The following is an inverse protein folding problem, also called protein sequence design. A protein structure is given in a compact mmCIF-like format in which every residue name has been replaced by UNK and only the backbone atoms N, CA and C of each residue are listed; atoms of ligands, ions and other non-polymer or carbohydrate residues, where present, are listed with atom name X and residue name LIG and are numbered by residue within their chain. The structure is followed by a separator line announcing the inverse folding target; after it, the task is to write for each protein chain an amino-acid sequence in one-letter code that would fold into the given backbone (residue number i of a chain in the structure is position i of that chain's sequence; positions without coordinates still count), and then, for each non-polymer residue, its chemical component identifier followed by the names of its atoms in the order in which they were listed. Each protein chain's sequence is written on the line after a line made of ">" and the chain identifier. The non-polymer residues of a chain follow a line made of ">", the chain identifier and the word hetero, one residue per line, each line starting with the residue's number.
data_IF_862012228240
#
_entry.id   IF_862012228240
#
_cell.length_a   1.000
_cell.length_b   1.000
_cell.length_c   1.000
_cell.angle_alpha   90.00
_cell.angle_beta   90.00
_cell.angle_gamma   90.00
#
_symmetry.space_group_name_H-M   'P 1'
#
loop_
_entity.id
_entity.type
_entity.pdbx_description
1 polymer ?
#
# COMPACT_ATOMS: atom_id res chain seq x y z
N UNK A 1 6.19 -10.45 12.63
CA UNK A 1 7.35 -11.48 12.45
C UNK A 1 6.48 -12.51 13.39
N UNK A 2 6.82 -13.75 13.41
CA UNK A 2 7.18 -14.50 14.39
C UNK A 2 8.05 -14.76 15.11
N UNK A 3 8.14 -15.39 16.56
CA UNK A 3 9.08 -15.53 17.44
C UNK A 3 9.12 -16.88 17.25
N UNK A 4 10.38 -17.49 17.36
CA UNK A 4 10.96 -18.61 18.02
C UNK A 4 10.62 -19.42 18.69
N UNK A 5 9.84 -20.18 18.85
CA UNK A 5 9.49 -20.99 20.97
C UNK A 5 10.80 -21.59 21.24
N UNK A 6 11.18 -21.86 22.09
CA UNK A 6 11.92 -22.48 22.81
C UNK A 6 11.75 -24.07 22.68
N UNK A 7 13.42 -24.65 21.78
CA UNK A 7 13.14 -25.96 21.44
C UNK A 7 13.18 -26.06 20.19
N UNK A 8 12.74 -25.26 19.03
CA UNK A 8 11.72 -25.38 17.68
C UNK A 8 13.18 -24.92 17.06
N UNK A 9 13.59 -25.16 15.78
CA UNK A 9 14.56 -24.32 14.73
C UNK A 9 13.67 -23.60 13.69
N UNK A 10 14.51 -22.48 13.32
CA UNK A 10 13.86 -21.66 12.15
C UNK A 10 12.79 -22.40 11.12
N UNK A 11 13.15 -23.42 10.76
CA UNK A 11 12.97 -24.01 9.51
C UNK A 11 11.60 -24.71 9.64
N UNK A 12 11.65 -25.09 11.36
CA UNK A 12 10.40 -26.16 11.73
C UNK A 12 9.21 -25.47 11.86
N UNK A 13 9.53 -24.23 12.24
CA UNK A 13 8.42 -22.75 12.65
C UNK A 13 7.63 -22.59 11.83
N UNK A 14 8.61 -21.98 10.47
CA UNK A 14 8.21 -21.36 9.03
C UNK A 14 7.35 -22.44 8.27
N UNK A 15 8.08 -23.39 7.53
CA UNK A 15 7.98 -24.40 6.93
C UNK A 15 6.39 -25.21 7.30
N UNK A 16 6.49 -25.90 8.28
CA UNK A 16 5.19 -26.33 9.40
C UNK A 16 4.23 -25.19 9.44
N UNK A 17 4.00 -24.17 9.80
CA UNK A 17 3.00 -23.13 10.16
C UNK A 17 2.50 -22.81 8.27
N UNK A 18 3.18 -22.89 7.34
CA UNK A 18 2.74 -22.77 5.30
C UNK A 18 2.00 -23.51 5.63
N UNK A 19 2.55 -24.49 6.16
CA UNK A 19 1.67 -26.26 5.63
C UNK A 19 0.63 -26.59 6.09
N UNK A 20 0.77 -26.17 7.37
CA UNK A 20 -0.67 -26.40 7.93
C UNK A 20 -1.86 -25.47 7.48
N UNK A 21 -1.13 -24.30 7.32
CA UNK A 21 -2.23 -22.81 6.48
C UNK A 21 -2.50 -23.21 4.99
N UNK A 22 -1.94 -23.98 4.33
CA UNK A 22 -2.00 -24.54 3.33
C UNK A 22 -3.13 -25.36 3.27
N UNK A 23 -3.13 -26.25 3.96
CA UNK A 23 -3.91 -27.89 4.26
C UNK A 23 -5.85 -27.15 4.26
N UNK A 24 -5.25 -26.15 5.55
CA UNK A 24 -6.45 -25.53 6.23
C UNK A 24 -6.89 -24.74 5.02
N UNK A 25 -6.54 -23.64 3.90
CA UNK A 25 -7.05 -23.18 3.27
C UNK A 25 -7.44 -23.71 2.22
N UNK A 26 -6.78 -24.64 1.47
CA UNK A 26 -7.31 -25.78 0.28
C UNK A 26 -8.68 -26.20 0.90
N UNK A 27 -8.97 -26.90 1.93
CA UNK A 27 -9.92 -27.73 2.35
C UNK A 27 -11.50 -26.29 2.48
N UNK A 28 -10.56 -24.95 2.49
CA UNK A 28 -12.07 -24.03 2.66
C UNK A 28 -11.83 -23.35 0.94
N UNK A 29 -10.97 -23.29 0.61
CA UNK A 29 -11.41 -23.08 -1.39
C UNK A 29 -12.46 -24.24 -1.44
N UNK A 30 -11.56 -25.46 -1.41
CA UNK A 30 -12.67 -26.97 -1.89
C UNK A 30 -14.66 -26.23 -1.51
N UNK A 31 -14.97 -25.66 -0.02
CA UNK A 31 -16.04 -26.03 0.41
C UNK A 31 -16.56 -24.37 -0.72
N UNK A 32 -15.52 -23.53 -0.96
CA UNK A 32 -16.05 -22.22 -1.67
C UNK A 32 -16.98 -22.80 -3.24
N UNK A 33 -16.04 -23.64 -3.48
CA UNK A 33 -16.23 -24.03 -4.84
C UNK A 33 -17.62 -24.78 -4.95
N UNK A 34 -18.00 -25.44 -4.04
CA UNK A 34 -19.08 -26.21 -3.69
C UNK A 34 -19.83 -25.45 -3.42
N UNK A 35 -20.45 -24.69 -2.86
CA UNK A 35 -21.26 -23.83 -3.10
C UNK A 35 -21.24 -23.10 -4.22
N UNK A 36 -20.53 -22.68 -5.22
CA UNK A 36 -20.83 -21.53 -5.77
C UNK A 36 -21.07 -22.41 -6.93
N UNK A 37 -20.81 -23.73 -7.01
CA UNK A 37 -21.05 -24.91 -8.04
C UNK A 37 -22.79 -24.98 -8.03
N UNK A 38 -23.20 -24.91 -6.57
CA UNK A 38 -24.92 -25.27 -6.31
C UNK A 38 -25.56 -24.27 -6.62
N UNK A 39 -24.85 -22.65 -6.42
CA UNK A 39 -25.83 -21.45 -7.05
C UNK A 39 -25.63 -21.76 -8.42
N UNK A 40 -24.63 -21.79 -9.43
CA UNK A 40 -24.15 -21.49 -10.80
C UNK A 40 -25.01 -22.69 -11.06
N UNK A 41 -25.68 -23.82 -10.65
CA UNK A 41 -26.08 -24.96 -11.42
C UNK A 41 -25.06 -26.21 -11.84
N UNK A 42 -23.83 -25.62 -12.31
CA UNK A 42 -22.68 -26.77 -12.81
C UNK A 42 -21.37 -26.15 -12.16
N UNK A 43 -20.98 -26.95 -12.73
CA UNK A 43 -18.83 -26.62 -11.92
C UNK A 43 -18.39 -25.69 -13.40
N UNK A 44 -17.90 -25.05 -13.07
CA UNK A 44 -16.51 -24.18 -13.51
C UNK A 44 -15.56 -23.54 -12.47
N UNK A 45 -14.21 -23.60 -13.92
CA UNK A 45 -13.08 -23.03 -12.90
C UNK A 45 -13.15 -20.88 -12.61
N UNK A 46 -13.42 -21.47 -11.43
CA UNK A 46 -13.41 -20.07 -10.96
C UNK A 46 -11.92 -18.96 -10.79
N UNK A 47 -10.79 -19.48 -10.76
CA UNK A 47 -9.63 -18.82 -11.29
C UNK A 47 -10.01 -18.41 -12.85
N UNK A 48 -10.53 -18.91 -13.71
CA UNK A 48 -10.75 -18.39 -14.88
C UNK A 48 -12.00 -17.14 -15.09
N UNK A 49 -11.47 -16.12 -15.29
CA UNK A 49 -12.38 -14.65 -15.62
C UNK A 49 -13.07 -14.88 -16.41
N UNK A 50 -12.88 -15.87 -17.60
CA UNK A 50 -14.51 -15.50 -18.91
C UNK A 50 -15.26 -16.52 -18.16
N UNK A 51 -14.86 -17.99 -17.60
CA UNK A 51 -16.08 -18.69 -17.11
C UNK A 51 -16.60 -18.12 -15.82
N UNK A 52 -16.21 -17.36 -15.08
CA UNK A 52 -16.98 -16.15 -14.40
C UNK A 52 -17.73 -15.26 -14.85
N UNK A 53 -17.46 -14.65 -15.80
CA UNK A 53 -17.91 -13.76 -16.79
C UNK A 53 -19.52 -14.57 -16.95
N UNK A 54 -19.14 -15.23 -17.73
CA UNK A 54 -20.35 -16.10 -17.61
C UNK A 54 -21.58 -16.64 -17.01
N UNK A 55 -20.75 -17.34 -15.48
CA UNK A 55 -21.43 -17.94 -14.56
C UNK A 55 -22.09 -16.22 -13.80
N UNK A 56 -21.76 -15.24 -14.13
CA UNK A 56 -22.29 -13.88 -13.20
C UNK A 56 -23.20 -13.15 -14.35
N UNK A 57 -22.99 -13.50 -15.71
CA UNK A 57 -23.58 -12.10 -16.11
C UNK A 57 -24.60 -13.07 -17.07
N UNK A 58 -24.57 -14.43 -17.44
CA UNK A 58 -25.21 -15.01 -18.45
C UNK A 58 -26.22 -16.14 -17.75
N UNK A 59 -25.70 -16.69 -16.73
CA UNK A 59 -26.56 -17.66 -16.57
C UNK A 59 -27.22 -17.28 -14.68
N UNK A 60 -26.29 -16.49 -14.16
CA UNK A 60 -27.51 -15.90 -12.79
C UNK A 60 -28.08 -14.38 -13.23
N UNK A 61 -27.85 -13.61 -14.65
CA UNK A 61 -28.19 -12.52 -15.35
C UNK A 61 -28.11 -11.41 -13.94
N UNK A 62 -26.69 -11.32 -13.73
CA UNK A 62 -26.58 -10.04 -12.70
C UNK A 62 -26.31 -8.82 -14.08
N UNK A 63 -26.77 -7.75 -12.93
CA UNK A 63 -26.88 -6.64 -13.56
C UNK A 63 -25.42 -6.10 -13.99
N UNK A 64 -25.52 -5.41 -15.37
CA UNK A 64 -24.37 -5.28 -15.92
C UNK A 64 -24.02 -3.62 -15.97
N UNK A 65 -24.61 -2.94 -15.84
CA UNK A 65 -24.87 -1.43 -15.42
C UNK A 65 -23.26 -0.93 -15.11
N UNK A 66 -22.96 -0.12 -15.39
CA UNK A 66 -21.73 0.50 -15.08
C UNK A 66 -20.57 -0.58 -15.07
N UNK A 67 -20.43 -1.98 -15.35
CA UNK A 67 -19.38 -2.96 -15.71
C UNK A 67 -18.74 -2.78 -16.97
N UNK A 68 -17.13 -2.43 -16.80
CA UNK A 68 -16.66 -2.34 -17.82
C UNK A 68 -16.88 -3.88 -18.34
N UNK A 69 -16.66 -3.87 -19.97
CA UNK A 69 -16.55 -5.00 -20.72
C UNK A 69 -15.16 -5.13 -21.20
N UNK A 70 -14.47 -6.55 -21.04
CA UNK A 70 -12.76 -6.61 -21.83
C UNK A 70 -13.39 -7.70 -23.16
N UNK A 71 -12.37 -8.11 -23.77
CA UNK A 71 -12.26 -9.06 -24.74
C UNK A 71 -12.27 -10.02 -24.09
N UNK A 72 -13.04 -10.68 -22.95
CA UNK A 72 -13.16 -12.12 -22.27
C UNK A 72 -14.79 -11.99 -22.20
N UNK A 73 -15.31 -10.81 -22.51
CA UNK A 73 -16.73 -10.95 -21.56
C UNK A 73 -16.74 -9.26 -20.53
N UNK A 74 -17.40 -9.32 -19.55
CA UNK A 74 -17.65 -8.45 -18.85
C UNK A 74 -16.55 -8.75 -17.72
N UNK A 75 -15.93 -7.68 -17.31
CA UNK A 75 -15.06 -7.56 -16.17
C UNK A 75 -15.43 -8.06 -14.78
N UNK A 76 -14.71 -9.53 -14.46
CA UNK A 76 -14.79 -9.99 -12.96
C UNK A 76 -13.69 -9.15 -11.94
N UNK A 77 -13.28 -7.88 -12.36
CA UNK A 77 -12.67 -7.11 -12.00
C UNK A 77 -12.80 -7.16 -10.27
N UNK A 78 -12.09 -6.86 -9.11
CA UNK A 78 -12.56 -6.49 -7.87
C UNK A 78 -12.92 -5.60 -7.57
N UNK A 79 -12.94 -4.31 -8.38
CA UNK A 79 -13.63 -2.80 -9.13
C UNK A 79 -14.98 -3.04 -9.06
N UNK A 80 -14.98 -4.11 -9.88
CA UNK A 80 -16.41 -4.05 -11.08
C UNK A 80 -17.40 -5.73 -9.75
N UNK A 81 -16.62 -6.36 -8.91
CA UNK A 81 -17.30 -7.44 -7.95
C UNK A 81 -17.76 -6.21 -7.25
N UNK A 82 -16.70 -5.26 -6.86
CA UNK A 82 -17.39 -4.21 -5.48
C UNK A 82 -18.90 -3.57 -5.86
N UNK A 83 -19.20 -3.39 -7.13
CA UNK A 83 -20.51 -3.14 -7.64
C UNK A 83 -21.51 -3.89 -7.30
N UNK A 84 -21.26 -4.90 -7.53
CA UNK A 84 -22.00 -5.96 -7.38
C UNK A 84 -22.55 -6.68 -5.97
N UNK A 85 -22.22 -6.30 -5.20
CA UNK A 85 -21.74 -6.62 -3.79
C UNK A 85 -23.14 -6.47 -3.50
N UNK A 86 -24.07 -7.61 -2.60
CA UNK A 86 -25.24 -7.11 -1.78
C UNK A 86 -26.07 -7.66 -3.25
N UNK A 87 -26.13 -7.97 -4.52
CA UNK A 87 -26.94 -8.04 -5.39
C UNK A 87 -26.91 -10.16 -5.66
N UNK A 88 -25.86 -10.84 -5.51
CA UNK A 88 -26.30 -12.13 -5.20
C UNK A 88 -25.01 -12.81 -4.16
N UNK A 89 -25.21 -13.53 -3.47
CA UNK A 89 -24.19 -13.83 -2.46
C UNK A 89 -22.78 -14.65 -2.93
N UNK A 90 -22.98 -15.10 -4.32
CA UNK A 90 -22.04 -15.43 -5.19
C UNK A 90 -20.88 -14.81 -4.78
N UNK A 91 -21.13 -13.16 -5.10
CA UNK A 91 -19.84 -12.34 -5.19
C UNK A 91 -19.11 -12.25 -3.88
N UNK A 92 -19.51 -12.47 -3.18
CA UNK A 92 -19.06 -12.37 -1.46
C UNK A 92 -18.17 -13.47 -1.33
N UNK A 93 -18.68 -15.06 -2.19
CA UNK A 93 -17.80 -16.27 -2.35
C UNK A 93 -16.58 -16.24 -3.17
N UNK A 94 -16.96 -15.32 -4.34
CA UNK A 94 -15.37 -14.97 -5.66
C UNK A 94 -14.58 -14.16 -4.60
N UNK A 95 -14.83 -13.32 -3.89
CA UNK A 95 -13.79 -12.50 -3.30
C UNK A 95 -12.97 -13.22 -2.34
N UNK A 96 -13.76 -14.10 -1.18
CA UNK A 96 -13.13 -15.11 -0.60
C UNK A 96 -12.36 -16.12 -0.98
N UNK A 97 -12.86 -16.60 -2.06
CA UNK A 97 -12.24 -17.44 -3.28
C UNK A 97 -10.70 -17.14 -3.64
N UNK A 98 -10.82 -15.71 -4.28
CA UNK A 98 -9.54 -15.32 -4.38
C UNK A 98 -8.77 -14.78 -3.57
N UNK A 99 -8.96 -14.38 -2.37
CA UNK A 99 -8.29 -13.99 -1.36
C UNK A 99 -7.20 -15.29 -1.17
N UNK A 100 -8.06 -16.18 -0.93
CA UNK A 100 -7.43 -17.96 -0.49
C UNK A 100 -6.11 -18.14 -1.55
N UNK A 101 -7.26 -18.35 -2.26
CA UNK A 101 -6.35 -18.62 -3.81
C UNK A 101 -5.16 -18.31 -3.91
N UNK A 102 -4.94 -16.91 -4.10
CA UNK A 102 -3.79 -15.78 -3.92
C UNK A 102 -2.73 -16.29 -2.90
N UNK A 103 -3.75 -15.98 -1.72
CA UNK A 103 -2.39 -16.61 -0.30
C UNK A 103 -1.77 -17.75 -0.77
N UNK A 104 -2.37 -18.46 -0.73
CA UNK A 104 -2.05 -20.41 -1.23
C UNK A 104 -0.61 -20.04 -2.37
N UNK A 105 -1.56 -20.06 -3.30
CA UNK A 105 0.04 -19.40 -4.64
C UNK A 105 0.66 -19.05 -4.84
N UNK A 106 0.78 -17.84 -4.15
CA UNK A 106 1.40 -16.64 -4.19
C UNK A 106 2.71 -16.66 -2.92
N UNK A 107 1.73 -16.99 -1.92
CA UNK A 107 3.08 -16.94 -0.57
C UNK A 107 2.92 -18.68 0.23
N UNK A 108 2.24 -19.17 0.32
CA UNK A 108 2.43 -20.58 1.31
C UNK A 108 2.54 -21.49 0.39
N UNK A 109 2.36 -21.22 -0.87
CA UNK A 109 3.06 -22.85 -2.18
C UNK A 109 4.05 -22.02 -2.36
N UNK A 110 4.51 -20.63 -2.64
CA UNK A 110 5.78 -20.54 -3.13
C UNK A 110 6.86 -20.21 -2.68
N UNK A 111 6.73 -19.75 -1.35
CA UNK A 111 7.86 -19.38 -0.72
C UNK A 111 8.77 -20.50 -0.01
N UNK A 112 8.21 -21.47 0.04
CA UNK A 112 8.89 -22.60 0.70
C UNK A 112 9.95 -22.97 -0.32
N UNK A 113 9.04 -23.38 -1.91
CA UNK A 113 9.88 -23.85 -2.95
C UNK A 113 11.30 -22.98 -3.24
N UNK A 114 11.15 -21.29 -2.51
CA UNK A 114 12.15 -20.46 -3.36
C UNK A 114 13.36 -19.98 -1.52
N UNK A 115 13.18 -20.70 -0.94
CA UNK A 115 13.97 -21.47 -0.19
C UNK A 115 15.46 -21.84 -0.21
N UNK A 116 16.64 -21.07 0.01
CA UNK A 116 17.46 -21.56 -0.39
C UNK A 116 18.40 -22.32 0.83
N UNK A 117 19.53 -23.12 0.08
CA UNK A 117 19.84 -24.10 0.81
C UNK A 117 20.51 -23.70 2.29
N UNK A 118 20.75 -22.50 2.52
CA UNK A 118 21.00 -22.40 3.74
C UNK A 118 19.87 -21.92 4.69
N UNK A 119 18.50 -22.16 4.15
CA UNK A 119 17.14 -22.18 5.35
C UNK A 119 16.88 -20.91 4.80
N UNK A 120 17.19 -19.85 3.92
CA UNK A 120 16.68 -18.62 3.89
C UNK A 120 16.06 -18.21 2.54
N UNK A 121 15.17 -17.29 2.54
CA UNK A 121 14.65 -16.64 1.58
C UNK A 121 15.24 -15.43 1.50
N UNK A 122 16.04 -15.17 -0.22
CA UNK A 122 16.85 -14.11 -0.59
C UNK A 122 16.09 -13.27 -1.92
N UNK A 123 16.17 -12.29 -1.60
CA UNK A 123 15.24 -11.42 -2.73
C UNK A 123 16.09 -10.43 -3.17
N UNK A 124 15.72 -10.28 -4.72
CA UNK A 124 16.43 -8.81 -5.28
C UNK A 124 16.04 -7.72 -5.00
N UNK A 125 16.70 -7.08 -4.48
CA UNK A 125 16.05 -5.07 -4.68
C UNK A 125 16.72 -4.30 -5.88
N UNK A 126 15.89 -4.58 -6.75
CA UNK A 126 15.91 -3.02 -7.98
C UNK A 126 16.24 -2.01 -7.47
N UNK A 127 17.54 -1.27 -7.95
CA UNK A 127 16.94 0.52 -7.88
C UNK A 127 16.66 0.98 -9.14
N UNK A 128 16.84 0.45 -10.09
CA UNK A 128 16.48 1.35 -11.24
C UNK A 128 14.90 0.77 -11.86
N UNK A 129 14.25 0.38 -11.50
CA UNK A 129 13.46 -0.46 -12.34
C UNK A 129 11.83 0.60 -11.75
N UNK A 130 11.98 1.50 -10.11
CA UNK A 130 10.77 2.28 -10.53
C UNK A 130 10.78 3.95 -10.84
N UNK A 131 9.68 4.36 -11.23
CA UNK A 131 9.59 5.86 -12.04
C UNK A 131 9.85 6.81 -11.17
N UNK A 132 9.79 6.61 -9.35
CA UNK A 132 9.90 6.92 -8.25
C UNK A 132 10.97 7.07 -7.77
N UNK A 133 12.20 6.39 -7.86
CA UNK A 133 12.95 5.94 -7.39
C UNK A 133 12.91 5.21 -6.48
N UNK A 134 11.79 4.66 -5.47
CA UNK A 134 11.56 3.80 -4.60
C UNK A 134 12.14 2.20 -5.47
N UNK A 135 13.23 1.36 -4.05
CA UNK A 135 13.61 -0.02 -4.35
C UNK A 135 12.32 -0.74 -4.35
N UNK A 136 12.48 -1.90 -5.52
CA UNK A 136 11.37 -3.07 -5.70
C UNK A 136 11.99 -3.78 -5.28
N UNK A 137 11.38 -5.20 -5.33
CA UNK A 137 11.83 -6.49 -4.94
C UNK A 137 11.27 -7.54 -5.38
N UNK A 138 11.78 -8.67 -6.13
CA UNK A 138 12.05 -9.43 -7.00
C UNK A 138 12.49 -11.00 -6.73
N UNK A 139 11.72 -11.82 -7.20
CA UNK A 139 12.16 -13.25 -6.92
C UNK A 139 12.65 -13.75 -5.22
N UNK A 140 11.58 -13.84 -4.40
CA UNK A 140 10.23 -13.49 -4.35
C UNK A 140 9.94 -12.27 -4.14
N UNK A 141 9.16 -11.61 -3.74
CA UNK A 141 9.11 -10.04 -4.31
C UNK A 141 8.26 -9.93 -2.15
N UNK A 142 9.03 -9.66 -1.70
CA UNK A 142 9.37 -9.49 0.03
C UNK A 142 8.55 -8.35 0.21
N UNK A 143 8.28 -7.54 -0.60
CA UNK A 143 8.10 -5.67 -0.06
C UNK A 143 6.73 -5.86 -0.40
N UNK A 144 5.41 -7.25 -0.46
CA UNK A 144 4.30 -7.03 -1.06
C UNK A 144 3.72 -8.20 0.20
N UNK A 145 3.94 -8.31 1.47
CA UNK A 145 3.66 -9.78 2.43
C UNK A 145 2.38 -8.90 3.04
N UNK A 146 1.40 -10.03 3.04
CA UNK A 146 0.35 -9.67 3.36
C UNK A 146 0.03 -9.25 4.98
N UNK A 147 -0.64 -8.17 5.38
CA UNK A 147 -0.69 -7.91 6.89
C UNK A 147 -1.86 -7.31 6.87
N UNK A 148 -2.84 -7.07 6.52
CA UNK A 148 -4.19 -6.30 6.35
C UNK A 148 -5.19 -7.20 6.94
N UNK A 149 -5.09 -8.63 6.69
CA UNK A 149 -6.01 -9.16 6.96
C UNK A 149 -5.33 -10.49 7.86
N UNK A 150 -6.32 -11.62 9.04
CA UNK A 150 -5.53 -12.20 9.53
C UNK A 150 -4.74 -13.45 9.18
N UNK A 151 -5.08 -14.13 8.03
CA UNK A 151 -4.42 -15.39 7.28
C UNK A 151 -3.16 -13.72 7.05
N UNK A 152 -3.03 -13.12 6.18
CA UNK A 152 -2.28 -12.25 5.90
C UNK A 152 -1.08 -12.38 7.41
N UNK A 153 -1.63 -11.46 8.46
CA UNK A 153 -0.63 -11.47 9.41
C UNK A 153 0.00 -12.98 9.64
N UNK A 154 -1.30 -13.80 9.96
CA UNK A 154 -0.39 -15.49 10.18
C UNK A 154 0.90 -15.59 9.19
N UNK A 155 0.94 -15.36 7.59
CA UNK A 155 1.64 -15.56 6.54
C UNK A 155 2.98 -15.00 7.36
N UNK A 156 2.80 -13.84 7.53
CA UNK A 156 4.09 -12.64 8.28
C UNK A 156 4.57 -13.63 9.58
N UNK A 157 3.85 -13.96 10.12
CA UNK A 157 4.84 -14.78 11.41
C UNK A 157 5.68 -16.17 10.87
N UNK A 158 5.35 -16.58 9.29
CA UNK A 158 6.49 -17.48 9.18
C UNK A 158 7.57 -17.20 8.69
N UNK A 159 8.05 -15.90 8.61
CA UNK A 159 8.76 -15.65 8.86
C UNK A 159 9.58 -15.14 10.07
N UNK A 160 10.56 -16.07 10.71
CA UNK A 160 11.10 -15.70 11.92
C UNK A 160 12.73 -15.40 11.63
N UNK A 161 13.17 -15.05 12.96
CA UNK A 161 14.47 -14.22 12.56
C UNK A 161 15.38 -15.73 13.26
N UNK A 162 16.60 -15.22 13.12
CA UNK A 162 18.00 -16.60 12.61
C UNK A 162 18.19 -17.11 14.17
N UNK A 163 18.51 -18.08 14.49
CA UNK A 163 18.41 -18.82 16.08
C UNK A 163 18.75 -17.71 17.00
N UNK A 164 18.59 -17.33 18.00
CA UNK A 164 18.94 -16.64 19.41
C UNK A 164 18.91 -15.34 18.95
N UNK A 165 18.71 -14.74 18.07
CA UNK A 165 18.46 -12.84 17.36
C UNK A 165 16.66 -13.11 17.20
N UNK A 166 16.49 -11.79 16.96
CA UNK A 166 14.87 -10.87 16.93
C UNK A 166 15.36 -9.27 15.97
N UNK A 167 14.20 -9.60 15.74
CA UNK A 167 13.65 -8.76 14.17
C UNK A 167 13.42 -7.30 15.58
N UNK A 168 13.90 -6.25 14.83
CA UNK A 168 13.59 -5.12 15.33
C UNK A 168 12.83 -4.56 13.84
N UNK A 169 12.07 -3.91 14.20
CA UNK A 169 10.99 -2.83 12.37
C UNK A 169 11.02 -1.24 12.92
N UNK A 170 11.69 -0.38 11.98
CA UNK A 170 11.21 0.98 11.81
C UNK A 170 10.83 1.52 11.17
N UNK A 171 9.54 2.45 11.21
CA UNK A 171 8.46 2.79 9.95
C UNK A 171 8.21 4.18 10.13
N UNK A 172 8.10 4.86 9.48
CA UNK A 172 8.12 6.42 9.14
C UNK A 172 6.57 6.52 9.21
N UNK A 173 5.90 6.99 10.36
CA UNK A 173 4.49 7.71 10.76
C UNK A 173 4.21 8.78 9.58
N UNK A 174 3.21 8.38 8.97
CA UNK A 174 2.63 8.98 7.91
C UNK A 174 3.32 9.75 6.99
N UNK A 175 4.87 9.21 6.72
CA UNK A 175 5.62 9.69 5.81
C UNK A 175 5.46 10.68 5.06
N UNK A 176 4.73 10.03 4.08
CA UNK A 176 3.98 11.02 2.51
C UNK A 176 3.09 12.50 3.14
N UNK A 177 2.32 12.19 3.76
CA UNK A 177 1.89 13.59 4.28
C UNK A 177 2.62 14.66 4.68
N UNK A 178 3.08 13.89 6.15
CA UNK A 178 4.07 15.22 6.68
C UNK A 178 5.82 15.53 5.25
N UNK A 179 5.65 14.92 4.55
CA UNK A 179 6.03 15.30 3.42
C UNK A 179 5.84 16.29 2.63
N UNK A 180 4.30 16.00 1.97
CA UNK A 180 3.35 16.72 1.66
C UNK A 180 3.49 18.06 2.37
N UNK A 181 3.41 18.47 3.51
CA UNK A 181 3.31 19.43 4.30
C UNK A 181 4.41 20.71 4.25
N UNK A 182 5.87 19.51 4.38
CA UNK A 182 6.64 20.23 4.70
C UNK A 182 7.47 20.99 3.09
N UNK A 183 7.04 20.30 2.02
CA UNK A 183 7.65 20.61 0.26
C UNK A 183 6.30 21.52 0.05
N UNK A 184 5.08 21.92 0.57
CA UNK A 184 3.95 22.73 0.35
C UNK A 184 4.42 23.57 0.93
N UNK A 185 4.84 23.79 1.76
CA UNK A 185 5.22 24.95 3.30
C UNK A 185 3.78 24.99 3.86
N UNK A 186 2.84 24.14 3.80
CA UNK A 186 2.07 24.33 4.86
C UNK A 186 2.00 23.95 5.83
N UNK A 187 2.89 25.84 6.80
CA UNK A 187 2.53 25.56 8.15
C UNK A 187 1.89 25.06 9.66
N UNK A 188 0.46 25.67 8.77
CA UNK A 188 -0.70 24.98 10.03
C UNK A 188 -0.54 23.60 9.90
N UNK A 189 -0.29 22.56 8.76
CA UNK A 189 -0.13 21.33 8.90
C UNK A 189 1.17 20.75 9.53
N UNK A 190 2.19 21.20 9.52
CA UNK A 190 3.07 21.31 10.23
C UNK A 190 2.96 21.43 11.66
N UNK A 191 2.07 22.57 12.12
CA UNK A 191 2.56 22.59 13.97
C UNK A 191 0.96 21.61 13.84
N UNK A 192 0.18 20.82 13.27
CA UNK A 192 -0.61 20.11 13.66
C UNK A 192 0.10 18.72 14.23
N UNK A 193 1.16 18.48 13.21
CA UNK A 193 2.10 16.95 12.93
C UNK A 193 3.15 16.85 14.34
N UNK A 194 3.50 18.46 14.62
CA UNK A 194 3.84 18.85 15.94
C UNK A 194 3.24 18.79 17.23
N UNK A 195 2.09 18.68 17.12
CA UNK A 195 1.26 19.06 18.74
C UNK A 195 0.54 17.91 18.48
N UNK A 196 1.09 16.39 17.70
CA UNK A 196 0.65 15.44 18.38
C UNK A 196 -1.28 15.21 17.83
N UNK A 197 -1.58 16.22 17.33
CA UNK A 197 -3.38 16.03 17.23
C UNK A 197 -3.70 15.33 15.69
N UNK A 198 -4.50 14.63 16.67
CA UNK A 198 -5.63 13.16 15.28
C UNK A 198 -5.66 14.24 13.59
N UNK A 199 -5.07 14.25 12.81
CA UNK A 199 -4.78 14.85 11.86
C UNK A 199 -5.94 14.65 10.98
N UNK A 200 -6.79 13.26 11.27
CA UNK A 200 -7.78 13.34 10.45
C UNK A 200 -8.95 13.77 10.97
N UNK A 201 -9.16 13.83 12.11
CA UNK A 201 -10.47 14.31 12.88
C UNK A 201 -10.25 15.88 12.59
N UNK A 202 -9.10 16.32 12.54
CA UNK A 202 -8.46 17.71 12.60
C UNK A 202 -8.70 18.43 11.54
N UNK A 203 -8.72 17.57 10.36
CA UNK A 203 -8.54 17.93 8.72
C UNK A 203 -10.29 17.77 8.76
N UNK A 204 -11.15 17.17 9.25
CA UNK A 204 -12.35 16.86 9.03
C UNK A 204 -13.28 18.01 9.68
N UNK A 205 -12.66 18.31 11.12
CA UNK A 205 -13.42 19.32 11.98
C UNK A 205 -13.31 20.82 10.68
N UNK A 206 -12.29 21.07 10.15
CA UNK A 206 -12.05 22.08 9.08
C UNK A 206 -12.65 21.77 8.35
N UNK A 207 -12.46 20.73 7.38
CA UNK A 207 -13.03 20.84 6.14
C UNK A 207 -14.93 20.82 6.18
N UNK A 208 -15.48 20.30 7.38
CA UNK A 208 -16.69 20.26 8.02
C UNK A 208 -17.23 21.70 8.11
N UNK A 209 -16.49 22.06 9.14
CA UNK A 209 -16.66 23.44 9.87
C UNK A 209 -17.48 23.17 11.13
N UNK A 210 -17.08 22.40 11.94
CA UNK A 210 -17.44 21.43 12.82
C UNK A 210 -16.47 21.51 14.05
N UNK A 211 -16.55 21.22 15.48
CA UNK A 211 -15.46 21.68 16.49
C UNK A 211 -14.92 19.74 16.65
N UNK A 212 -13.55 19.54 16.29
CA UNK A 212 -13.17 18.07 16.76
C UNK A 212 -13.93 17.14 17.35
N UNK A 213 -14.56 17.26 18.60
CA UNK A 213 -15.21 16.40 19.49
C UNK A 213 -16.94 16.13 18.66
N UNK A 214 -17.26 16.92 17.79
CA UNK A 214 -18.30 16.65 17.25
C UNK A 214 -18.15 15.95 15.61
N UNK A 215 -16.70 15.29 15.69
CA UNK A 215 -15.95 14.97 13.82
C UNK A 215 -17.06 13.27 14.49
N UNK A 216 -17.54 13.03 13.73
CA UNK A 216 -18.13 11.77 13.32
C UNK A 216 -17.19 10.44 13.12
N UNK A 217 -17.60 9.37 12.84
CA UNK A 217 -16.28 8.46 12.29
C UNK A 217 -16.15 8.48 10.75
N UNK A 218 -17.62 8.50 10.47
CA UNK A 218 -17.89 8.97 8.54
C UNK A 218 -17.17 10.22 7.80
N UNK A 219 -16.76 11.36 8.82
CA UNK A 219 -16.66 12.13 8.64
C UNK A 219 -14.86 12.13 8.72
N UNK A 220 -14.19 11.44 9.98
CA UNK A 220 -13.27 11.04 10.06
C UNK A 220 -12.34 10.50 8.92
N UNK A 221 -13.14 9.32 8.80
CA UNK A 221 -12.85 8.47 7.75
C UNK A 221 -12.81 8.82 6.06
N UNK A 222 -13.62 10.15 5.55
CA UNK A 222 -13.46 10.87 4.73
C UNK A 222 -12.59 11.42 4.47
N UNK A 223 -11.88 12.30 5.51
CA UNK A 223 -10.51 13.15 5.59
C UNK A 223 -9.68 12.12 5.53
N UNK A 224 -9.64 10.84 6.28
CA UNK A 224 -8.37 9.76 6.32
C UNK A 224 -7.87 9.52 4.67
N UNK A 225 -9.56 9.51 3.64
CA UNK A 225 -9.14 9.15 2.57
C UNK A 225 -8.23 10.46 1.57
N UNK A 226 -9.13 11.21 1.77
CA UNK A 226 -8.61 12.65 1.40
C UNK A 226 -7.04 12.51 1.03
N UNK A 227 -6.77 13.00 2.82
CA UNK A 227 -5.23 12.82 3.44
C UNK A 227 -4.60 11.97 2.57
N UNK A 228 -4.59 10.76 1.93
CA UNK A 228 -3.84 9.87 1.45
C UNK A 228 -4.12 9.94 -0.03
N UNK A 229 -5.58 10.68 -0.74
CA UNK A 229 -5.85 10.19 -1.78
C UNK A 229 -5.38 11.67 -2.64
N UNK A 230 -5.50 13.04 -1.77
CA UNK A 230 -5.45 14.24 -2.77
C UNK A 230 -3.94 14.20 -3.12
N UNK A 231 -2.64 13.57 -2.55
CA UNK A 231 -1.48 13.77 -2.51
C UNK A 231 -1.44 12.58 -4.50
N UNK A 232 -2.28 12.13 -4.70
CA UNK A 232 -2.30 11.07 -6.13
C UNK A 232 -3.32 11.46 -6.83
N UNK A 233 -3.93 13.32 -6.62
CA UNK A 233 -4.71 13.78 -7.39
C UNK A 233 -6.55 12.82 -7.43
N UNK A 234 -7.01 12.04 -6.39
CA UNK A 234 -7.76 11.70 -5.93
C UNK A 234 -9.29 12.67 -6.83
N UNK A 235 -10.00 11.77 -7.46
CA UNK A 235 -11.21 12.70 -7.97
C UNK A 235 -12.15 12.94 -7.16
N UNK A 236 -13.29 13.58 -7.50
CA UNK A 236 -14.94 13.45 -6.91
C UNK A 236 -15.34 11.92 -6.75
N UNK A 237 -14.93 11.82 -8.28
CA UNK A 237 -15.60 10.28 -8.02
C UNK A 237 -15.09 9.33 -7.24
N UNK A 238 -13.62 9.51 -6.77
CA UNK A 238 -12.96 8.54 -6.32
C UNK A 238 -12.92 8.67 -4.51
N UNK A 239 -13.39 10.18 -4.31
CA UNK A 239 -13.80 9.93 -2.92
C UNK A 239 -15.07 9.71 -2.78
N UNK A 240 -16.05 9.86 -3.98
CA UNK A 240 -17.36 9.31 -3.40
C UNK A 240 -17.61 8.05 -3.17
N UNK A 241 -16.76 7.16 -3.82
CA UNK A 241 -16.89 5.63 -4.50
C UNK A 241 -16.27 5.08 -3.13
N UNK A 242 -15.20 5.93 -2.50
CA UNK A 242 -14.52 5.14 -1.34
C UNK A 242 -15.35 5.93 0.01
N UNK A 243 -15.82 6.46 0.16
CA UNK A 243 -16.78 7.24 1.50
C UNK A 243 -17.91 6.89 1.17
N UNK A 244 -18.97 6.29 0.52
CA UNK A 244 -20.56 6.77 0.15
C UNK A 244 -21.00 7.98 0.12
N UNK A 245 -20.34 8.82 -0.14
CA UNK A 245 -20.69 10.30 -0.49
C UNK A 245 -21.53 10.31 -1.70
N UNK A 246 -22.21 11.01 -1.62
CA UNK A 246 -22.76 11.97 -3.30
C UNK A 246 -21.87 12.21 -3.82
N UNK A 247 -21.82 12.68 -5.24
CA UNK A 247 -20.72 13.21 -5.71
C UNK A 247 -20.43 14.83 -5.76
N UNK A 248 -21.79 15.38 -5.61
CA UNK A 248 -21.66 16.35 -4.61
C UNK A 248 -21.07 17.17 -3.19
N UNK A 249 -21.29 16.34 -2.51
CA UNK A 249 -20.42 16.35 -1.51
C UNK A 249 -19.18 16.02 -1.06
N UNK A 250 -18.86 14.92 -2.06
CA UNK A 250 -17.45 14.60 -2.52
C UNK A 250 -16.68 15.48 -3.08
N UNK A 251 -17.17 16.50 -4.37
CA UNK A 251 -16.98 17.66 -4.94
C UNK A 251 -16.39 19.02 -3.86
N UNK A 252 -17.81 19.28 -2.83
CA UNK A 252 -17.79 20.37 -1.81
C UNK A 252 -16.59 20.06 -1.10
N UNK A 253 -16.39 18.54 -0.69
CA UNK A 253 -15.51 18.24 0.94
C UNK A 253 -13.84 18.66 -0.06
N UNK A 254 -13.65 18.08 -1.58
CA UNK A 254 -12.53 18.51 -1.85
C UNK A 254 -12.20 20.03 -2.45
N UNK A 255 -13.05 20.39 -2.64
CA UNK A 255 -12.79 21.81 -2.43
C UNK A 255 -12.54 22.78 -1.33
N UNK A 256 -13.15 22.43 -0.59
CA UNK A 256 -12.85 23.01 0.97
C UNK A 256 -11.90 22.59 1.60
N UNK A 257 -11.06 21.19 1.80
CA UNK A 257 -10.11 20.76 2.25
C UNK A 257 -9.11 21.50 0.90
N UNK A 258 -9.17 22.01 -0.03
CA UNK A 258 -7.90 22.83 -0.43
C UNK A 258 -8.01 23.90 -0.28
N UNK A 259 -9.15 24.95 0.37
CA UNK A 259 -9.25 25.94 1.18
C UNK A 259 -8.56 25.97 2.06
N UNK A 260 -8.81 24.83 3.13
CA UNK A 260 -8.13 24.87 4.03
C UNK A 260 -6.73 24.72 3.97
N UNK A 261 -6.34 23.98 3.03
CA UNK A 261 -5.10 23.25 2.93
C UNK A 261 -4.53 24.23 1.42
N UNK A 262 -4.76 25.28 1.20
CA UNK A 262 -4.66 26.46 0.10
C UNK A 262 -2.81 26.27 -0.12
N UNK A 263 -1.99 25.80 0.92
CA UNK A 263 -0.25 25.83 0.17
C UNK A 263 -0.29 24.63 -0.49
N UNK A 264 -0.44 23.24 0.28
CA UNK A 264 -0.89 21.87 -0.58
C UNK A 264 -1.55 22.17 -2.04
N UNK A 265 -2.71 23.21 -2.52
CA UNK A 265 -2.94 23.00 -3.79
C UNK A 265 -1.99 23.55 -4.59
N UNK A 266 -1.31 25.04 -4.04
CA UNK A 266 -0.67 25.91 -4.58
C UNK A 266 1.06 24.72 -5.49
N UNK A 267 1.11 24.01 -4.70
CA UNK A 267 2.29 23.11 -4.38
C UNK A 267 2.02 21.93 -5.61
N UNK A 268 0.68 21.29 -5.53
CA UNK A 268 0.19 20.77 -6.64
C UNK A 268 0.08 21.35 -8.17
N UNK A 269 -0.63 22.50 -7.91
CA UNK A 269 -0.63 23.40 -9.20
C UNK A 269 1.12 23.90 -9.46
N UNK A 270 1.96 23.97 -9.48
CA UNK A 270 3.43 24.38 -9.52
C UNK A 270 3.87 23.22 -9.93
N UNK A 271 3.48 21.62 -9.43
CA UNK A 271 4.08 20.53 -10.24
C UNK A 271 3.76 20.47 -11.73
N UNK A 272 2.04 20.64 -11.83
CA UNK A 272 1.79 20.26 -12.69
C UNK A 272 2.25 21.14 -14.13
N UNK A 273 2.28 22.41 -13.61
CA UNK A 273 3.18 23.57 -14.64
C UNK A 273 4.49 23.47 -14.85
N UNK A 274 5.52 22.92 -13.81
CA UNK A 274 6.76 22.17 -14.02
C UNK A 274 6.59 21.33 -14.80
N UNK A 275 5.74 19.80 -14.76
CA UNK A 275 5.52 18.59 -15.54
C UNK A 275 5.51 19.23 -17.13
N UNK A 276 4.53 20.15 -17.34
CA UNK A 276 4.03 20.84 -18.78
C UNK A 276 5.20 21.62 -19.48
N UNK A 277 5.61 22.17 -18.70
CA UNK A 277 6.68 23.25 -19.39
C UNK A 277 7.82 22.92 -19.59
N UNK A 278 8.77 21.85 -17.78
CA UNK A 278 10.16 21.40 -18.48
C UNK A 278 9.81 20.06 -18.89
N UNK A 279 9.06 19.53 -19.01
CA UNK A 279 9.04 17.89 -19.34
C UNK A 279 9.34 17.22 -18.24
N UNK A 280 9.72 17.53 -16.95
CA UNK A 280 10.07 16.24 -15.99
C UNK A 280 9.42 16.70 -14.74
N UNK A 281 9.44 16.67 -13.71
CA UNK A 281 9.04 16.72 -12.38
C UNK A 281 10.24 16.06 -11.23
N UNK A 282 10.73 16.30 -10.33
CA UNK A 282 11.98 16.36 -9.79
C UNK A 282 11.60 16.37 -7.85
N UNK A 283 11.98 15.42 -7.16
CA UNK A 283 12.36 15.34 -5.91
C UNK A 283 12.99 16.25 -5.45
N UNK A 284 13.05 16.91 -3.88
CA UNK A 284 13.31 17.59 -3.05
C UNK A 284 15.28 17.68 -3.01
N UNK A 285 15.55 16.72 -3.67
CA UNK A 285 17.36 16.13 -3.74
C UNK A 285 17.67 15.98 -5.85
N UNK A 286 16.53 16.44 -6.17
CA UNK A 286 16.67 17.06 -7.73
C UNK A 286 16.25 15.42 -8.79
N UNK A 287 16.36 14.49 -7.93
CA UNK A 287 15.98 12.80 -8.60
C UNK A 287 14.78 13.64 -9.93
N UNK A 288 14.99 13.33 -11.13
CA UNK A 288 13.92 13.42 -12.14
C UNK A 288 13.27 12.50 -12.68
N UNK A 289 11.75 12.75 -13.16
CA UNK A 289 10.73 11.83 -13.85
C UNK A 289 10.25 12.88 -15.34
N UNK A 290 10.82 12.24 -16.15
CA UNK A 290 10.13 12.51 -17.28
C UNK A 290 8.49 12.53 -17.28
N UNK A 291 7.88 13.44 -18.13
CA UNK A 291 6.38 13.78 -18.08
C UNK A 291 6.28 13.72 -19.53
N UNK A 292 6.22 12.88 -20.33
CA UNK A 292 5.92 13.13 -21.94
C UNK A 292 4.58 13.40 -22.17
N UNK A 293 3.75 12.37 -21.51
CA UNK A 293 2.19 12.06 -21.33
C UNK A 293 1.15 12.80 -20.89
N UNK A 294 2.08 13.88 -19.83
CA UNK A 294 1.28 15.45 -19.90
C UNK A 294 0.43 16.25 -20.72
N UNK A 295 1.00 16.25 -22.11
CA UNK A 295 0.69 16.67 -23.11
C UNK A 295 -0.41 16.35 -24.09
N UNK A 296 -0.55 14.73 -24.16
CA UNK A 296 -1.33 13.91 -24.52
C UNK A 296 -2.78 14.23 -24.90
N UNK A 297 -2.84 14.66 -26.49
CA UNK A 297 -4.38 14.55 -26.32
C UNK A 297 -5.51 13.68 -25.78
N UNK A 298 -4.89 12.46 -25.25
CA UNK A 298 -6.04 11.58 -24.81
C UNK A 298 -6.11 12.20 -23.45
N UNK A 299 -7.32 12.26 -23.07
CA UNK A 299 -7.51 12.56 -21.85
C UNK A 299 -7.44 11.83 -20.95
N UNK A 300 -7.22 10.55 -20.91
CA UNK A 300 -7.49 9.29 -19.91
C UNK A 300 -5.90 9.64 -19.95
N UNK A 301 -5.01 9.50 -20.81
CA UNK A 301 -3.83 9.38 -20.63
C UNK A 301 -2.78 10.55 -19.82
N UNK A 302 -3.29 11.69 -20.36
CA UNK A 302 -3.02 12.56 -19.84
C UNK A 302 -3.43 13.10 -18.24
N UNK A 303 -4.51 12.91 -17.96
CA UNK A 303 -4.76 12.71 -16.40
C UNK A 303 -4.32 11.88 -16.01
N UNK A 304 -4.07 10.42 -16.04
CA UNK A 304 -3.20 9.61 -15.25
C UNK A 304 -1.69 10.00 -15.29
N UNK A 305 -0.94 10.81 -16.38
CA UNK A 305 0.26 11.36 -16.11
C UNK A 305 0.51 12.38 -15.13
N UNK A 306 -0.67 13.34 -15.57
CA UNK A 306 -1.00 14.64 -14.33
C UNK A 306 -0.83 13.99 -12.84
N UNK A 307 -1.41 12.86 -12.75
CA UNK A 307 -1.55 12.40 -11.44
C UNK A 307 0.02 11.96 -11.26
N UNK A 308 0.56 10.99 -11.87
CA UNK A 308 1.75 10.53 -11.36
C UNK A 308 2.92 11.34 -11.30
N UNK A 309 2.76 12.60 -12.15
CA UNK A 309 3.71 13.63 -11.78
C UNK A 309 3.31 14.31 -10.63
N UNK A 310 2.40 14.54 -9.93
CA UNK A 310 1.66 15.16 -8.52
C UNK A 310 2.42 13.70 -7.53
N UNK A 311 2.66 13.14 -8.13
CA UNK A 311 3.04 12.07 -6.83
C UNK A 311 4.43 11.91 -6.83
N UNK A 312 4.90 12.24 -7.90
CA UNK A 312 6.24 11.45 -7.87
C UNK A 312 7.07 12.43 -6.61
N UNK A 313 7.09 13.94 -7.07
CA UNK A 313 7.93 14.62 -6.19
C UNK A 313 8.23 14.29 -4.96
N UNK A 314 6.66 13.79 -3.61
CA UNK A 314 6.38 13.70 -3.03
C UNK A 314 7.08 12.26 -2.38
N UNK A 315 6.11 11.17 -3.00
CA UNK A 315 6.72 9.40 -2.97
C UNK A 315 8.53 9.21 -3.59
N UNK A 316 8.83 10.16 -4.35
CA UNK A 316 10.71 10.06 -4.83
C UNK A 316 11.45 10.87 -3.63
N UNK A 317 11.10 11.99 -2.97
CA UNK A 317 11.36 12.62 -1.58
C UNK A 317 11.57 11.41 -0.75
N UNK A 318 10.50 10.79 -0.60
CA UNK A 318 10.36 9.43 0.36
C UNK A 318 11.46 8.72 0.59
N UNK A 319 11.23 8.22 -0.99
CA UNK A 319 12.41 7.21 -1.28
C UNK A 319 13.80 7.62 -1.03
N UNK A 320 14.29 8.75 -1.62
CA UNK A 320 15.55 9.25 -1.75
C UNK A 320 16.03 9.14 0.22
N UNK A 321 14.97 9.82 0.92
CA UNK A 321 15.04 10.11 2.36
C UNK A 321 15.36 8.65 2.94
N UNK A 322 14.49 8.08 2.90
CA UNK A 322 14.67 6.38 3.11
C UNK A 322 16.25 5.63 2.68
N UNK A 323 16.78 5.76 1.25
CA UNK A 323 17.67 5.32 1.15
C UNK A 323 18.76 5.94 2.14
N UNK A 324 18.59 7.44 1.59
CA UNK A 324 20.03 8.13 2.87
C UNK A 324 19.80 7.02 4.10
N UNK A 325 18.70 7.03 4.86
CA UNK A 325 18.85 6.71 6.01
C UNK A 325 19.22 5.31 6.50
N UNK A 326 18.63 3.90 5.02
CA UNK A 326 19.60 3.20 5.27
C UNK A 326 21.12 3.27 5.18
N UNK A 327 21.78 4.27 4.14
CA UNK A 327 23.17 4.10 3.99
C UNK A 327 23.76 5.00 5.34
N UNK A 328 22.82 5.50 6.35
CA UNK A 328 23.82 5.72 7.48
C UNK A 328 23.22 4.43 8.42
N UNK A 329 22.24 3.97 9.04
CA UNK A 329 21.79 2.85 9.35
C UNK A 329 22.93 1.34 9.20
N UNK A 330 23.79 1.46 7.91
CA UNK A 330 24.31 0.09 8.10
C UNK A 330 25.98 0.75 8.79
N UNK A 331 26.25 1.88 8.42
CA UNK A 331 27.43 2.51 9.46
C UNK A 331 27.10 1.98 10.71
N UNK A 332 25.90 2.88 11.25
CA UNK A 332 26.17 2.74 12.54
C UNK A 332 25.54 1.27 13.40
N UNK A 333 24.82 0.45 12.57
CA UNK A 333 24.79 -0.67 13.34
C UNK A 333 25.69 -2.08 12.78
N UNK A 334 27.25 -1.84 12.25
CA UNK A 334 27.81 -2.48 11.82
C UNK A 334 28.48 -3.21 13.08
N UNK A 335 28.21 -4.33 13.12
CA UNK A 335 28.53 -5.44 14.14
C UNK A 335 27.55 -5.79 15.65
N UNK A 336 26.34 -4.61 15.53
CA UNK A 336 25.43 -4.44 15.96
C UNK A 336 23.98 -5.66 15.52
N UNK A 337 23.27 -4.75 14.45
CA UNK A 337 22.50 -5.67 13.59
C UNK A 337 22.62 -5.91 12.12
N UNK A 338 22.14 -6.71 11.72
CA UNK A 338 22.25 -6.60 10.36
C UNK A 338 20.79 -6.36 9.64
N UNK A 339 20.92 -5.86 8.18
CA UNK A 339 19.33 -5.02 7.72
C UNK A 339 18.91 -6.07 7.04
N UNK A 340 17.60 -6.60 7.27
CA UNK A 340 16.93 -7.81 6.34
C UNK A 340 16.55 -7.29 5.08
N UNK A 341 15.14 -6.27 5.56
CA UNK A 341 14.45 -5.90 5.02
C UNK A 341 13.88 -4.53 4.54
N UNK A 342 13.79 -3.46 3.49
CA UNK A 342 13.17 -2.68 3.42
C UNK A 342 11.95 -2.70 2.56
N UNK A 343 11.08 -1.86 3.41
CA UNK A 343 9.54 -2.39 2.88
C UNK A 343 9.07 -0.77 2.63
N UNK A 344 9.21 -0.12 1.54
CA UNK A 344 8.47 1.14 1.37
C UNK A 344 9.21 2.48 2.33
N UNK A 345 8.65 3.01 3.32
CA UNK A 345 8.52 3.62 4.50
C UNK A 345 9.59 2.87 5.94
N UNK A 346 9.71 1.39 6.01
CA UNK A 346 9.88 0.93 6.88
C UNK A 346 11.02 -0.07 6.51
N UNK A 347 12.11 -0.05 7.76
CA UNK A 347 13.67 -0.77 7.66
C UNK A 347 13.23 -2.32 8.66
N UNK A 348 13.62 -3.17 8.63
CA UNK A 348 13.65 -4.63 9.41
C UNK A 348 15.25 -4.67 8.98
N UNK A 349 15.57 -5.10 10.58
CA UNK A 349 16.74 -5.44 10.91
C UNK A 349 16.56 -6.80 12.44
N UNK A 350 17.84 -7.48 12.02
CA UNK A 350 18.05 -8.16 13.13
C UNK A 350 19.02 -7.82 13.93
N UNK A 351 19.30 -8.69 15.21
CA UNK A 351 20.07 -8.45 16.35
C UNK A 351 19.65 -9.37 17.47
N UNK A 352 20.50 -9.30 18.00
CA UNK A 352 20.76 -10.37 19.32
C UNK A 352 19.46 -9.52 20.51
N UNK A 353 18.54 -10.21 21.37
CA UNK A 353 17.94 -9.80 22.37
C UNK A 353 18.32 -8.49 23.40
N UNK A 354 19.74 -8.76 23.77
CA UNK A 354 19.88 -8.11 24.92
C UNK A 354 20.66 -6.52 23.72
N UNK A 355 20.64 -6.40 22.63
CA UNK A 355 21.15 -5.47 21.69
C UNK A 355 19.71 -4.56 21.24
N UNK A 356 18.14 -5.21 21.27
CA UNK A 356 17.26 -4.75 20.80
C UNK A 356 16.90 -2.88 21.92
N UNK A 357 16.90 -2.77 22.65
CA UNK A 357 17.32 -1.34 23.02
C UNK A 357 18.13 -0.46 22.57
N UNK A 358 19.15 -0.69 22.52
CA UNK A 358 20.29 0.23 21.46
C UNK A 358 20.00 0.12 19.99
N UNK A 359 19.81 -0.72 19.32
CA UNK A 359 19.34 -0.86 18.03
C UNK A 359 18.07 0.10 17.61
N UNK A 360 16.85 -0.20 18.26
CA UNK A 360 15.92 0.53 18.02
C UNK A 360 16.27 2.07 18.72
N UNK A 361 17.45 2.59 19.46
CA UNK A 361 17.25 4.13 19.66
C UNK A 361 18.16 4.60 18.10
N UNK A 362 18.95 3.65 18.10
CA UNK A 362 20.11 3.96 16.83
C UNK A 362 19.04 4.33 15.33
N UNK A 363 18.59 3.27 15.28
CA UNK A 363 17.20 3.13 14.24
C UNK A 363 16.50 4.65 14.09
N UNK A 364 16.06 4.67 15.18
CA UNK A 364 14.83 5.87 15.28
C UNK A 364 15.49 7.17 15.32
N UNK A 365 17.01 7.32 15.63
CA UNK A 365 17.89 8.40 15.77
C UNK A 365 18.26 8.70 14.43
N UNK A 366 18.92 7.71 13.60
CA UNK A 366 18.89 8.21 12.30
C UNK A 366 18.31 7.93 10.84
N UNK A 367 16.69 7.58 11.60
CA UNK A 367 15.81 7.57 10.71
C UNK A 367 15.02 8.81 11.05
N UNK A 368 15.60 9.77 12.06
CA UNK A 368 14.19 10.56 12.41
C UNK A 368 15.57 12.47 12.15
N UNK A 369 16.55 11.95 11.57
CA UNK A 369 17.98 12.97 11.76
C UNK A 369 17.26 13.75 10.78
N UNK A 370 18.27 15.04 10.72
CA UNK A 370 18.11 15.83 10.00
C UNK A 370 18.60 15.59 8.83
N UNK A 371 17.97 16.08 7.51
CA UNK A 371 18.43 15.87 5.90
C UNK A 371 18.64 17.41 5.35
N UNK A 372 20.21 17.72 5.44
CA UNK A 372 20.31 19.21 4.46
C UNK A 372 20.43 18.74 2.78
N UNK A 373 19.84 19.69 2.36
CA UNK A 373 20.38 19.22 0.46
C UNK A 373 21.65 19.62 0.67
N UNK A 374 22.50 18.47 0.02
CA UNK A 374 23.45 19.02 -0.53
C UNK A 374 23.95 20.40 -1.10
N UNK A 375 24.27 20.95 -0.56
CA UNK A 375 24.44 22.44 -1.33
C UNK A 375 25.66 22.32 -2.39
N UNK A 376 24.65 22.79 -3.50
CA UNK A 376 25.95 22.86 -4.66
C UNK A 376 26.90 24.03 -4.68
#
# INVERSE_FOLDING_TARGET
>A
MGAIPDGKTRDEVGHTLLKQMGDELAAEVSELEQQMYSMAGYEFNASSPAQLSEVLFTKLQLPTAGIKKGKTGYSTGQKELDKLRGQHPIIELIERYRELTKLISTYIEALPKLMATDGRIHTTFNQDVTSTGRLSSTNPNLQNIPVRTELGRKIRQAFVPSDGKVFVGADYSQFELRLAAVLAGDEKLIDDFNSDVDIHTKTAAETYGVPMSEVTKSQRRAAKVINFGVLYGMSPHGLAAATGMSFTEAKKFIDHYFEVRKPIRQYLDKILTQAREQGFVETYFSRRRPTPDVKSSNFMVRTSAERAAMNMPIQGTEADLMKLAMIRLEDKLSGLAEAILQVHDSILVECKPEDVQKVSEIMKAEMEARLSRIAD
#
